data_IF_654675762562
#
_entry.id   IF_654675762562
#
_cell.length_a   1.000
_cell.length_b   1.000
_cell.length_c   1.000
_cell.angle_alpha   90.00
_cell.angle_beta   90.00
_cell.angle_gamma   90.00
#
_symmetry.space_group_name_H-M   'P 1'
#
loop_
_entity.id
_entity.type
_entity.pdbx_description
1 polymer ?
#
# COMPACT_ATOMS: atom_id res chain seq x y z
N UNK A 1 19.52 -30.23 47.13
CA UNK A 1 19.73 -30.60 46.26
C UNK A 1 18.60 -30.14 45.66
N UNK A 2 19.20 -29.75 43.97
CA UNK A 2 18.18 -29.11 42.97
C UNK A 2 16.77 -28.71 43.01
N UNK A 3 16.75 -27.33 42.82
CA UNK A 3 15.56 -26.66 42.06
C UNK A 3 15.51 -26.80 40.98
N UNK A 4 14.99 -27.23 40.54
CA UNK A 4 14.15 -27.41 38.72
C UNK A 4 13.56 -26.47 38.46
N UNK A 5 14.40 -25.42 37.62
CA UNK A 5 14.08 -23.92 36.60
C UNK A 5 14.62 -24.37 35.73
N UNK A 6 13.02 -24.57 34.50
CA UNK A 6 13.07 -24.96 32.86
C UNK A 6 13.78 -23.62 32.54
N UNK A 7 14.59 -23.50 31.17
CA UNK A 7 15.30 -22.54 30.89
C UNK A 7 14.71 -22.04 29.64
N UNK A 8 13.09 -22.04 29.36
CA UNK A 8 12.15 -21.91 27.95
C UNK A 8 11.10 -21.58 28.04
N UNK A 9 10.89 -20.17 28.84
CA UNK A 9 9.49 -19.01 28.32
C UNK A 9 10.00 -18.14 27.37
N UNK A 10 9.79 -18.57 26.00
CA UNK A 10 8.95 -17.27 25.71
C UNK A 10 10.04 -15.95 25.25
N UNK A 11 11.13 -15.94 24.49
CA UNK A 11 11.61 -14.52 23.91
C UNK A 11 11.28 -14.82 22.40
N UNK A 12 9.99 -14.03 22.41
CA UNK A 12 9.61 -12.53 21.46
C UNK A 12 9.65 -12.68 20.29
N UNK A 13 8.88 -13.99 19.16
CA UNK A 13 8.55 -13.62 18.13
C UNK A 13 8.30 -12.19 17.51
N UNK A 14 9.54 -11.21 17.92
CA UNK A 14 8.73 -10.27 17.18
C UNK A 14 9.26 -10.36 15.72
N UNK A 15 7.69 -10.70 14.96
CA UNK A 15 7.99 -10.42 13.39
C UNK A 15 8.19 -9.02 13.17
N UNK A 16 9.53 -8.64 12.77
CA UNK A 16 9.95 -7.64 11.58
C UNK A 16 8.93 -7.69 10.71
N UNK A 17 8.06 -6.73 10.20
CA UNK A 17 6.71 -6.10 9.32
C UNK A 17 7.61 -5.44 8.77
N UNK A 18 8.27 -6.55 8.16
CA UNK A 18 9.41 -6.59 6.16
C UNK A 18 8.11 -5.55 5.53
N UNK A 19 8.32 -4.49 5.86
CA UNK A 19 8.14 -3.51 4.33
C UNK A 19 7.75 -4.80 3.16
N UNK A 20 6.58 -4.75 2.25
CA UNK A 20 6.63 -5.64 0.97
C UNK A 20 7.41 -5.03 0.17
N UNK A 21 8.11 -5.44 -0.56
CA UNK A 21 9.13 -5.34 -1.64
C UNK A 21 8.07 -3.90 -2.72
N UNK A 22 8.99 -3.22 -2.88
CA UNK A 22 8.04 -2.19 -3.76
C UNK A 22 7.49 -2.54 -5.18
N UNK A 23 7.51 -3.42 -5.52
CA UNK A 23 6.56 -4.63 -6.34
C UNK A 23 5.30 -4.80 -5.90
N UNK A 24 5.72 -5.38 -4.97
CA UNK A 24 4.33 -6.08 -4.36
C UNK A 24 3.24 -4.98 -3.50
N UNK A 25 4.25 -3.97 -3.40
CA UNK A 25 3.65 -2.92 -2.90
C UNK A 25 2.70 -1.84 -3.99
N UNK A 26 3.62 -1.66 -5.42
CA UNK A 26 2.84 -1.04 -6.18
C UNK A 26 1.04 -2.32 -6.78
N UNK A 27 1.47 -3.78 -6.65
CA UNK A 27 1.02 -4.45 -7.35
C UNK A 27 -0.64 -4.37 -6.29
N UNK A 28 -0.61 -4.32 -4.79
CA UNK A 28 -1.35 -3.94 -4.43
C UNK A 28 -2.53 -2.80 -4.52
N UNK A 29 -1.50 -1.91 -4.99
CA UNK A 29 -2.54 -0.71 -5.04
C UNK A 29 -3.28 -0.01 -5.98
N UNK A 30 -2.42 -1.45 -7.55
CA UNK A 30 -3.12 -1.64 -8.80
C UNK A 30 -4.40 -1.90 -8.62
N UNK A 31 -4.35 -3.54 -7.28
CA UNK A 31 -5.51 -4.18 -7.41
C UNK A 31 -6.63 -3.15 -6.38
N UNK A 32 -5.99 -2.40 -5.71
CA UNK A 32 -7.79 -1.90 -5.05
C UNK A 32 -7.94 -0.21 -6.01
N UNK A 33 -7.15 -0.06 -6.98
CA UNK A 33 -7.47 1.04 -7.77
C UNK A 33 -8.42 0.48 -8.46
N UNK A 34 -8.34 -0.76 -9.19
CA UNK A 34 -9.36 -1.67 -10.03
C UNK A 34 -10.69 -1.97 -8.82
N UNK A 35 -10.42 -2.31 -7.84
CA UNK A 35 -11.86 -2.68 -6.77
C UNK A 35 -12.47 -1.44 -6.57
N UNK A 36 -11.87 0.05 -6.75
CA UNK A 36 -12.77 1.57 -6.79
C UNK A 36 -13.20 1.40 -7.98
N UNK A 37 -12.66 1.31 -9.21
CA UNK A 37 -12.87 1.30 -10.49
C UNK A 37 -14.41 0.49 -10.88
N UNK A 38 -14.56 -0.60 -10.57
CA UNK A 38 -15.71 -1.55 -10.15
C UNK A 38 -16.69 -1.03 -9.96
N UNK A 39 -16.95 -0.05 -8.72
CA UNK A 39 -17.40 0.58 -7.71
C UNK A 39 -18.00 1.74 -8.75
N UNK A 40 -17.12 2.42 -9.01
CA UNK A 40 -17.68 3.89 -9.90
C UNK A 40 -18.04 3.35 -11.17
N UNK A 41 -18.16 2.56 -11.91
CA UNK A 41 -18.86 1.94 -13.05
C UNK A 41 -20.31 1.42 -12.30
N UNK A 42 -20.57 0.36 -11.40
CA UNK A 42 -21.78 0.43 -10.84
C UNK A 42 -22.95 1.46 -10.16
N UNK A 43 -21.36 2.06 -9.60
CA UNK A 43 -22.71 3.18 -8.66
C UNK A 43 -22.83 4.95 -10.26
N UNK A 44 -21.96 5.10 -10.85
CA UNK A 44 -23.01 5.43 -12.20
C UNK A 44 -23.86 4.66 -12.87
N UNK A 45 -23.76 3.81 -13.54
CA UNK A 45 -24.50 2.50 -14.12
C UNK A 45 -25.93 2.88 -13.34
N UNK A 46 -26.08 2.99 -11.74
CA UNK A 46 -27.22 3.22 -10.70
C UNK A 46 -27.15 4.69 -10.67
N UNK A 47 -26.73 5.41 -10.98
CA UNK A 47 -26.74 7.14 -11.23
C UNK A 47 -26.83 7.77 -9.70
N UNK A 48 -25.99 6.88 -9.66
CA UNK A 48 -25.14 7.42 -7.94
C UNK A 48 -23.93 8.19 -8.26
N UNK A 49 -24.34 9.26 -8.97
CA UNK A 49 -22.71 10.33 -9.33
C UNK A 49 -22.22 10.42 -7.84
N UNK A 50 -22.63 10.63 -6.82
CA UNK A 50 -21.82 11.14 -5.95
C UNK A 50 -20.61 10.05 -5.36
N UNK A 51 -21.23 8.89 -5.43
CA UNK A 51 -20.51 7.77 -5.05
C UNK A 51 -19.68 7.28 -6.11
N UNK A 52 -19.69 7.70 -7.41
CA UNK A 52 -19.07 7.06 -8.22
C UNK A 52 -17.98 8.18 -8.47
N UNK A 53 -18.48 9.51 -8.11
CA UNK A 53 -16.91 10.29 -7.98
C UNK A 53 -16.24 10.04 -7.07
N UNK A 54 -16.97 9.79 -5.85
CA UNK A 54 -15.79 8.73 -4.73
C UNK A 54 -14.67 7.81 -5.02
N UNK A 55 -15.42 7.52 -5.60
CA UNK A 55 -14.38 5.81 -5.58
C UNK A 55 -13.54 6.59 -7.23
N UNK A 56 -13.91 7.30 -8.18
CA UNK A 56 -12.80 7.57 -8.91
C UNK A 56 -11.99 8.26 -8.52
N UNK A 57 -12.10 8.85 -7.64
CA UNK A 57 -10.90 9.60 -6.58
C UNK A 57 -9.96 8.71 -6.08
N UNK A 58 -10.54 7.80 -5.11
CA UNK A 58 -9.85 6.71 -4.41
C UNK A 58 -8.99 5.60 -5.60
N UNK A 59 -9.47 5.63 -6.74
CA UNK A 59 -8.85 4.64 -7.82
C UNK A 59 -7.80 5.51 -7.80
N UNK A 60 -7.43 7.17 -8.89
CA UNK A 60 -6.66 7.94 -9.29
C UNK A 60 -5.63 7.79 -8.02
N UNK A 61 -5.56 7.80 -6.80
CA UNK A 61 -5.39 8.37 -5.73
C UNK A 61 -4.17 7.02 -5.29
N UNK A 62 -4.66 5.68 -5.53
CA UNK A 62 -4.04 4.31 -5.94
C UNK A 62 -2.90 4.22 -7.23
N UNK A 63 -3.98 4.69 -7.99
CA UNK A 63 -2.58 4.77 -9.17
C UNK A 63 -1.09 5.87 -8.62
N UNK A 64 -1.66 7.14 -8.76
CA UNK A 64 -0.64 8.48 -8.53
C UNK A 64 0.54 7.44 -7.49
N UNK A 65 -0.10 6.45 -6.17
CA UNK A 65 0.73 6.08 -5.01
C UNK A 65 1.47 4.63 -5.78
N UNK A 66 0.81 4.14 -6.90
CA UNK A 66 1.67 3.36 -7.23
C UNK A 66 2.81 3.70 -8.00
N UNK A 67 2.28 4.74 -9.11
CA UNK A 67 3.21 5.54 -9.82
C UNK A 67 4.49 6.13 -8.72
N UNK A 68 4.80 6.13 -7.58
CA UNK A 68 5.49 6.77 -6.75
C UNK A 68 6.37 5.44 -6.32
N UNK A 69 5.50 4.44 -6.10
CA UNK A 69 6.41 3.21 -5.74
C UNK A 69 7.60 2.44 -6.73
N UNK A 70 8.71 3.29 -6.71
CA UNK A 70 10.37 2.79 -7.41
C UNK A 70 11.13 3.76 -6.86
N UNK A 71 12.09 3.50 -7.77
CA UNK A 71 13.78 4.15 -7.43
C UNK A 71 13.17 5.84 -8.00
N UNK A 72 13.29 6.52 -6.86
CA UNK A 72 12.76 8.11 -7.20
C UNK A 72 14.14 8.38 -7.70
N UNK A 73 14.21 9.11 -8.86
CA UNK A 73 15.20 9.59 -9.94
C UNK A 73 15.37 11.07 -9.21
N UNK A 74 15.78 11.13 -8.35
CA UNK A 74 16.04 12.34 -8.12
C UNK A 74 16.79 13.64 -9.03
N UNK A 75 16.26 14.37 -9.77
CA UNK A 75 16.95 15.46 -10.81
C UNK A 75 17.53 16.36 -9.56
N UNK A 76 18.82 16.18 -9.05
CA UNK A 76 19.59 17.20 -8.61
C UNK A 76 19.79 17.95 -9.55
N UNK A 77 19.28 19.64 -9.28
CA UNK A 77 20.01 20.43 -10.33
C UNK A 77 21.16 20.96 -9.86
N UNK A 78 21.99 20.65 -10.92
CA UNK A 78 23.30 20.92 -9.75
C UNK A 78 23.48 22.75 -9.97
N UNK A 79 23.51 23.19 -9.01
CA UNK A 79 23.89 24.61 -8.82
C UNK A 79 25.24 25.03 -9.41
N UNK A 80 24.83 26.37 -10.42
CA UNK A 80 25.89 26.59 -10.85
C UNK A 80 26.55 27.88 -10.13
N UNK A 81 28.13 27.20 -10.22
CA UNK A 81 29.42 28.02 -9.24
C UNK A 81 29.54 29.20 -10.45
#
# INVERSE_FOLDING_TARGET
>A
MRGTIDPRSESGMQATRQAPAPAARRDELLKEAAGYEAVAEAAAAAGELDVAGRAILQALDCERRAGSVGPQVLQLIKPRA
#
